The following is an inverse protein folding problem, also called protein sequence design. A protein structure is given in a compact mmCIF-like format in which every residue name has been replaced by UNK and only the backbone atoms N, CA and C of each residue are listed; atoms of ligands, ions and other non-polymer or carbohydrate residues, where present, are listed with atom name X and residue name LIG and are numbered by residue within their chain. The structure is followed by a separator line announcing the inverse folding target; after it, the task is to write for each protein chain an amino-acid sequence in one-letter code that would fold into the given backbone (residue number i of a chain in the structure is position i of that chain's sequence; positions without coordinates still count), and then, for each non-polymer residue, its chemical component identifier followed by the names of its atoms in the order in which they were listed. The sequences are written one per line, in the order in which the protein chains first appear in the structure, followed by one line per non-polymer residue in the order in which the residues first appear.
data_IF_085891606826
#
_entry.id   IF_085891606826
#
_cell.length_a   1.000
_cell.length_b   1.000
_cell.length_c   1.000
_cell.angle_alpha   90.00
_cell.angle_beta   90.00
_cell.angle_gamma   90.00
#
_symmetry.space_group_name_H-M   'P 1'
#
loop_
_entity.id
_entity.type
_entity.pdbx_description
1 polymer ?
#
# COMPACT_ATOMS: atom_id res chain seq x y z
N UNK A 1 -10.85 14.38 5.36
CA UNK A 1 -9.85 13.48 5.10
C UNK A 1 -8.97 13.63 4.10
N UNK A 2 -8.08 14.47 4.10
CA UNK A 2 -6.99 14.67 2.90
C UNK A 2 -6.85 13.36 2.11
N UNK A 3 -6.68 13.46 1.10
CA UNK A 3 -6.02 12.42 0.25
C UNK A 3 -5.09 11.29 0.28
N UNK A 4 -4.45 12.10 0.80
CA UNK A 4 -2.75 11.55 1.44
C UNK A 4 -3.01 10.52 2.39
N UNK A 5 -4.08 10.96 3.56
CA UNK A 5 -4.30 10.71 4.66
C UNK A 5 -4.94 8.86 4.22
N UNK A 6 -6.00 9.04 3.60
CA UNK A 6 -6.76 8.06 2.65
C UNK A 6 -5.68 6.77 2.16
N UNK A 7 -4.86 7.53 1.83
CA UNK A 7 -3.44 6.27 0.67
C UNK A 7 -2.89 5.60 2.20
N UNK A 8 -2.54 6.73 3.06
CA UNK A 8 -1.60 6.60 4.57
C UNK A 8 -2.36 5.20 4.78
N UNK A 9 -3.61 5.43 5.49
CA UNK A 9 -4.47 4.25 5.87
C UNK A 9 -4.78 3.00 5.11
N UNK A 10 -5.00 3.54 4.05
CA UNK A 10 -5.15 1.94 3.27
C UNK A 10 -3.79 1.25 2.82
N UNK A 11 -2.68 1.80 2.70
CA UNK A 11 -1.22 1.24 3.13
C UNK A 11 -1.23 0.01 4.00
N UNK A 12 -1.74 1.26 5.14
CA UNK A 12 -1.10 0.62 6.89
C UNK A 12 -1.93 -1.03 6.71
N UNK A 13 -3.36 -0.38 6.41
CA UNK A 13 -4.43 -1.91 6.64
C UNK A 13 -3.89 -2.71 5.72
N UNK A 14 -3.62 -2.72 4.37
CA UNK A 14 -3.14 -3.57 3.18
C UNK A 14 -1.71 -4.31 4.10
N UNK A 15 -1.14 -3.57 4.26
CA UNK A 15 0.93 -3.82 5.28
C UNK A 15 -0.19 -5.27 6.51
N UNK A 16 -0.56 -4.79 7.04
CA UNK A 16 -0.83 -5.93 8.31
C UNK A 16 -1.66 -6.73 7.75
N UNK A 17 -2.60 -6.90 6.93
CA UNK A 17 -2.83 -8.04 5.94
C UNK A 17 -1.92 -9.39 4.87
N UNK A 18 -1.00 -8.66 4.19
CA UNK A 18 -0.20 -9.27 4.12
C UNK A 18 0.82 -9.80 4.93
N UNK A 19 1.24 -9.52 6.45
CA UNK A 19 2.07 -9.93 6.96
C UNK A 19 0.67 -10.82 7.79
N UNK A 20 -0.25 -11.16 7.72
CA UNK A 20 -1.24 -12.28 8.92
C UNK A 20 -1.14 -13.30 7.51
N UNK A 21 -1.08 -13.12 6.27
CA UNK A 21 -1.38 -14.00 6.10
C UNK A 21 -0.45 -14.82 5.49
N UNK A 22 1.24 -13.77 5.35
CA UNK A 22 2.55 -14.30 5.09
C UNK A 22 2.71 -15.25 6.18
N UNK A 23 2.21 -14.74 7.61
CA UNK A 23 2.13 -15.53 8.70
C UNK A 23 2.03 -16.95 8.96
N UNK A 24 0.89 -16.73 8.68
CA UNK A 24 -0.33 -18.23 8.58
C UNK A 24 0.44 -19.00 7.29
N UNK A 25 0.47 -18.74 5.43
CA UNK A 25 0.77 -19.39 4.77
C UNK A 25 1.19 -18.52 4.15
N UNK A 26 3.13 -18.55 3.82
CA UNK A 26 3.95 -17.93 2.87
C UNK A 26 4.28 -18.03 1.26
N UNK A 27 3.36 -19.31 1.42
CA UNK A 27 2.64 -19.80 -0.19
C UNK A 27 1.37 -19.74 -0.58
N UNK A 28 0.99 -18.63 -0.08
CA UNK A 28 -0.47 -18.41 -0.77
C UNK A 28 -0.75 -17.70 -1.57
N UNK A 29 -1.56 -17.57 -2.36
CA UNK A 29 -2.05 -16.80 -4.24
C UNK A 29 -2.28 -15.63 -3.31
N UNK A 30 -2.88 -15.43 -2.25
CA UNK A 30 -3.16 -14.12 -1.70
C UNK A 30 -2.68 -13.55 -1.29
N UNK A 31 -1.50 -13.69 -1.27
CA UNK A 31 -0.44 -12.78 -0.54
C UNK A 31 0.13 -12.24 -2.09
N UNK A 32 0.09 -13.24 -2.82
CA UNK A 32 0.94 -12.45 -4.27
C UNK A 32 -0.04 -11.44 -4.50
N UNK A 33 -1.29 -11.77 -4.64
CA UNK A 33 -2.29 -10.36 -4.84
C UNK A 33 -2.67 -9.65 -4.20
N UNK A 34 -2.51 -9.36 -2.72
CA UNK A 34 -2.13 -8.50 -1.50
C UNK A 34 -0.20 -7.40 -2.08
N UNK A 35 0.16 -8.17 -2.12
CA UNK A 35 1.51 -7.34 -2.58
C UNK A 35 1.62 -6.67 -3.48
N UNK A 36 0.79 -7.09 -4.59
CA UNK A 36 0.78 -6.07 -6.05
C UNK A 36 -0.34 -5.07 -5.43
N UNK A 37 -1.16 -5.20 -4.95
CA UNK A 37 -2.32 -4.14 -4.56
C UNK A 37 -1.90 -3.51 -3.90
N UNK A 38 -0.32 -3.76 -2.92
CA UNK A 38 0.53 -2.61 -1.60
C UNK A 38 1.46 -2.14 -2.90
N UNK A 39 1.75 -3.04 -3.99
CA UNK A 39 2.95 -2.20 -4.50
C UNK A 39 2.13 -0.81 -5.24
N UNK A 40 0.77 -0.71 -5.77
CA UNK A 40 -0.40 0.12 -6.44
C UNK A 40 -0.39 1.41 -5.88
N UNK A 41 -0.54 1.17 -4.40
CA UNK A 41 -0.82 1.84 -3.62
C UNK A 41 0.17 2.64 -3.20
N UNK A 42 1.94 2.10 -2.63
CA UNK A 42 2.83 2.59 -2.83
C UNK A 42 2.69 3.42 -3.89
N UNK A 43 2.79 3.39 -4.97
CA UNK A 43 3.14 4.07 -6.41
C UNK A 43 2.00 5.04 -6.56
N UNK A 44 0.72 5.02 -5.89
CA UNK A 44 0.21 6.33 -5.44
C UNK A 44 0.58 7.78 -4.94
N UNK A 45 1.50 6.73 -3.82
CA UNK A 45 1.50 7.63 -2.46
C UNK A 45 2.71 8.40 -3.19
N UNK A 46 3.96 7.78 -3.62
CA UNK A 46 4.71 8.42 -4.20
C UNK A 46 4.68 9.30 -5.52
N UNK A 47 3.64 9.12 -6.03
CA UNK A 47 3.31 10.05 -7.35
C UNK A 47 2.93 11.46 -6.82
N UNK A 48 1.84 11.06 -5.74
CA UNK A 48 1.12 11.96 -5.11
C UNK A 48 2.26 12.85 -4.53
N UNK A 49 3.09 12.41 -3.41
CA UNK A 49 4.59 13.10 -2.69
C UNK A 49 5.43 14.15 -3.84
N UNK A 50 5.51 13.48 -5.42
CA UNK A 50 6.09 14.29 -5.81
C UNK A 50 5.56 15.16 -6.62
N UNK A 51 4.17 14.92 -6.91
CA UNK A 51 3.89 16.00 -7.18
C UNK A 51 3.49 17.59 -6.13
N UNK A 52 3.27 17.04 -4.97
CA UNK A 52 3.71 18.24 -3.95
C UNK A 52 5.10 18.54 -3.97
N UNK A 53 6.29 18.05 -4.16
CA UNK A 53 7.74 18.34 -3.93
C UNK A 53 7.89 19.55 -5.44
N UNK A 54 7.38 19.16 -6.68
CA UNK A 54 7.44 19.82 -7.78
C UNK A 54 6.77 21.47 -8.25
N UNK A 55 5.93 21.71 -7.49
CA UNK A 55 4.91 22.65 -7.32
C UNK A 55 5.55 23.53 -5.99
N UNK A 56 6.11 24.04 -5.42
CA UNK A 56 6.93 25.01 -4.53
C UNK A 56 7.87 25.62 -5.28
#
# INVERSE_FOLDING_TARGET
MNYKFRLEQQIEELRMRMYDIYDSNPTDAELIRISQELDDLLNKFRKYNRYQSTGQ
#
